data_IF_837466281273
#
_entry.id   IF_837466281273
#
_cell.length_a   1.000
_cell.length_b   1.000
_cell.length_c   1.000
_cell.angle_alpha   90.00
_cell.angle_beta   90.00
_cell.angle_gamma   90.00
#
_symmetry.space_group_name_H-M   'P 1'
#
loop_
_entity.id
_entity.type
_entity.pdbx_description
1 polymer ?
#
# COMPACT_ATOMS: atom_id res chain seq x y z
N UNK A 1 -10.36 17.59 10.86
CA UNK A 1 -10.93 17.30 10.17
C UNK A 1 -11.21 17.49 8.64
N UNK A 2 -10.17 17.29 7.67
CA UNK A 2 -11.05 17.37 6.19
C UNK A 2 -11.05 16.84 5.50
N UNK A 3 -13.26 16.75 6.14
CA UNK A 3 -13.87 15.79 5.06
C UNK A 3 -14.01 16.39 3.68
N UNK A 4 -13.46 14.99 3.08
CA UNK A 4 -13.21 15.10 1.70
C UNK A 4 -15.00 14.71 0.99
N UNK A 5 -15.50 16.28 0.12
CA UNK A 5 -16.76 16.39 0.06
C UNK A 5 -16.96 16.04 -1.34
N UNK A 6 -16.09 15.91 -2.13
CA UNK A 6 -16.33 15.75 -3.48
C UNK A 6 -15.47 14.00 -4.61
N UNK A 7 -15.95 14.07 -5.82
CA UNK A 7 -14.88 13.02 -6.50
C UNK A 7 -13.36 13.47 -6.40
N UNK A 8 -12.61 12.42 -6.41
CA UNK A 8 -11.06 12.14 -6.22
C UNK A 8 -10.66 11.56 -7.74
N UNK A 9 -9.67 12.10 -8.84
CA UNK A 9 -9.53 12.04 -10.23
C UNK A 9 -7.99 12.17 -10.22
N UNK A 10 -7.87 11.15 -10.86
CA UNK A 10 -5.97 10.75 -11.36
C UNK A 10 -5.60 9.52 -12.15
N UNK A 11 -4.25 9.70 -12.91
CA UNK A 11 -4.13 8.92 -13.48
C UNK A 11 -3.33 7.57 -12.55
N UNK A 12 -3.84 6.46 -12.78
CA UNK A 12 -3.20 4.95 -11.90
C UNK A 12 -1.92 5.30 -12.21
N UNK A 13 -1.15 5.05 -10.95
CA UNK A 13 0.04 4.42 -10.69
C UNK A 13 0.18 3.26 -10.01
N UNK A 14 0.52 1.94 -10.92
CA UNK A 14 -0.15 0.33 -10.23
C UNK A 14 0.55 -0.12 -9.47
N UNK A 15 0.51 -1.17 -8.41
CA UNK A 15 1.53 -1.69 -8.22
C UNK A 15 1.06 -3.33 -8.28
N UNK A 16 1.71 -4.12 -8.08
CA UNK A 16 1.04 -5.19 -7.95
C UNK A 16 1.87 -6.25 -7.26
N UNK A 17 0.99 -6.60 -6.15
CA UNK A 17 1.52 -7.50 -5.31
C UNK A 17 1.48 -9.64 -5.90
N UNK A 18 2.85 -10.27 -5.88
CA UNK A 18 2.43 -11.51 -5.94
C UNK A 18 2.94 -12.25 -4.16
N UNK A 19 2.10 -13.55 -3.99
CA UNK A 19 2.75 -14.10 -3.12
C UNK A 19 4.00 -14.49 -3.78
N UNK A 20 5.19 -14.58 -2.11
CA UNK A 20 6.42 -15.17 -2.35
C UNK A 20 6.77 -16.10 -1.40
N UNK A 21 6.95 -17.46 -1.64
CA UNK A 21 6.99 -18.15 -0.38
C UNK A 21 8.44 -18.39 -0.34
N UNK A 22 8.65 -18.21 1.21
CA UNK A 22 9.89 -17.48 1.94
C UNK A 22 10.52 -18.89 2.13
N UNK A 23 11.65 -18.99 1.71
CA UNK A 23 12.55 -20.32 1.48
C UNK A 23 12.41 -21.24 3.19
N UNK A 24 13.14 -22.48 3.45
CA UNK A 24 13.52 -22.90 4.99
C UNK A 24 14.64 -22.50 5.47
N UNK A 25 15.35 -22.37 4.93
CA UNK A 25 16.75 -21.43 5.23
C UNK A 25 16.73 -20.37 5.80
N UNK A 26 16.65 -19.85 7.30
CA UNK A 26 16.59 -18.43 8.00
C UNK A 26 18.03 -17.98 6.98
N UNK A 27 18.97 -18.62 6.69
CA UNK A 27 20.64 -17.83 6.80
C UNK A 27 20.47 -18.13 4.99
N UNK A 28 19.61 -18.32 4.34
CA UNK A 28 19.75 -18.62 2.81
C UNK A 28 19.75 -17.12 2.19
N UNK A 29 20.55 -16.81 1.10
CA UNK A 29 19.70 -15.65 0.29
C UNK A 29 18.34 -15.62 0.30
N UNK A 30 17.14 -14.63 -0.05
CA UNK A 30 16.43 -14.99 0.29
C UNK A 30 15.12 -13.90 -0.98
N UNK A 31 13.77 -14.10 -1.20
CA UNK A 31 13.47 -13.00 -1.98
C UNK A 31 12.10 -12.19 -1.08
N UNK A 32 11.89 -11.43 -1.37
CA UNK A 32 11.30 -10.04 -0.59
C UNK A 32 12.01 -9.84 -0.07
N UNK A 33 13.45 -9.34 -0.16
CA UNK A 33 14.13 -8.51 0.74
C UNK A 33 13.82 -7.10 0.71
N UNK A 34 14.36 -6.25 1.61
CA UNK A 34 14.42 -4.72 1.28
C UNK A 34 14.30 -4.03 -0.25
N UNK A 35 15.12 -4.85 -0.99
CA UNK A 35 15.12 -4.25 -2.57
C UNK A 35 14.41 -4.43 -3.86
N UNK A 36 14.22 -5.89 -3.04
CA UNK A 36 12.52 -6.23 -4.10
C UNK A 36 11.58 -5.35 -3.45
N UNK A 37 11.01 -5.20 -2.49
CA UNK A 37 9.80 -4.29 -2.03
C UNK A 37 9.82 -3.07 -1.81
N UNK A 38 10.58 -2.27 -1.87
CA UNK A 38 10.74 -1.11 -1.47
C UNK A 38 9.98 -0.26 -2.97
N UNK A 39 10.10 -1.05 -4.15
CA UNK A 39 9.50 -0.46 -5.29
C UNK A 39 8.00 -0.08 -4.72
N UNK A 40 7.23 -0.81 -3.73
CA UNK A 40 5.70 -1.13 -3.43
C UNK A 40 5.85 0.80 -2.88
N UNK A 41 6.34 1.54 -2.76
CA UNK A 41 6.70 2.67 -2.09
C UNK A 41 6.82 3.97 -3.39
N UNK A 42 6.90 3.12 -4.77
CA UNK A 42 7.00 4.01 -6.00
C UNK A 42 8.22 5.05 -5.63
N UNK A 43 8.93 4.68 -5.09
CA UNK A 43 10.36 5.49 -5.21
C UNK A 43 11.18 6.16 -6.50
N UNK A 44 10.71 6.04 -7.71
CA UNK A 44 10.71 6.96 -8.70
C UNK A 44 9.34 7.97 -9.12
N UNK A 45 8.59 8.22 -8.23
CA UNK A 45 7.60 8.55 -8.20
C UNK A 45 7.64 9.86 -6.98
N UNK A 46 8.14 10.96 -7.52
CA UNK A 46 8.57 12.36 -7.03
C UNK A 46 8.05 13.00 -6.58
N UNK A 47 6.78 13.10 -7.52
CA UNK A 47 5.75 13.49 -6.91
C UNK A 47 4.30 12.96 -7.31
N UNK A 48 3.42 12.92 -6.38
CA UNK A 48 1.99 11.88 -6.63
C UNK A 48 0.67 12.93 -7.20
N UNK A 49 1.24 14.64 -7.43
CA UNK A 49 0.40 15.28 -7.96
C UNK A 49 -0.29 14.84 -9.20
N UNK A 50 -1.54 14.57 -9.54
CA UNK A 50 -2.67 14.20 -10.19
C UNK A 50 -2.19 12.29 -10.45
N UNK A 51 -1.87 11.64 -9.40
CA UNK A 51 -1.84 10.63 -9.42
C UNK A 51 -2.60 9.48 -8.47
N UNK A 52 -3.25 8.83 -9.05
CA UNK A 52 -3.98 7.47 -7.46
C UNK A 52 -2.84 6.47 -7.91
N UNK A 53 -2.55 5.91 -6.13
CA UNK A 53 -1.54 5.21 -5.99
C UNK A 53 -2.45 3.87 -5.77
N UNK A 54 -2.68 2.51 -7.21
CA UNK A 54 -3.48 1.37 -6.78
C UNK A 54 -2.45 0.43 -6.87
N UNK A 55 -2.83 -0.49 -5.51
CA UNK A 55 -2.48 -1.31 -4.87
C UNK A 55 -3.07 -2.76 -5.52
N UNK A 56 -2.39 -3.39 -5.58
CA UNK A 56 -3.42 -4.91 -6.10
C UNK A 56 -2.42 -6.39 -5.93
N UNK A 57 -3.43 -7.31 -6.18
CA UNK A 57 -2.83 -8.61 -6.24
C UNK A 57 -3.30 -9.78 -7.24
N UNK A 58 -2.57 -10.40 -7.58
CA UNK A 58 -2.75 -11.18 -9.08
C UNK A 58 -4.50 -11.71 -8.95
N UNK A 59 -4.64 -12.03 -7.51
CA UNK A 59 -5.75 -12.86 -7.71
C UNK A 59 -6.73 -12.36 -6.55
N UNK A 60 -7.73 -11.44 -7.16
CA UNK A 60 -8.87 -10.86 -6.53
C UNK A 60 -8.92 -9.97 -5.46
N UNK A 61 -9.20 -9.63 -4.05
CA UNK A 61 -9.26 -8.82 -3.59
C UNK A 61 -8.16 -9.66 -2.06
N UNK A 62 -7.62 -8.83 -1.08
CA UNK A 62 -7.26 -9.28 0.25
C UNK A 62 -7.94 -8.74 1.17
N UNK A 63 -8.49 -9.36 1.73
CA UNK A 63 -9.12 -8.87 3.51
C UNK A 63 -8.28 -9.13 4.79
N UNK A 64 -7.40 -9.91 4.42
CA UNK A 64 -7.07 -10.47 6.13
C UNK A 64 -5.62 -9.65 5.90
N UNK A 65 -4.96 -9.11 4.92
CA UNK A 65 -3.40 -8.81 5.05
C UNK A 65 -3.44 -7.66 4.69
N UNK A 66 -2.68 -6.42 5.20
CA UNK A 66 -2.48 -5.16 5.17
C UNK A 66 -1.13 -5.24 3.63
N UNK A 67 -1.97 -4.50 2.49
CA UNK A 67 -0.69 -3.82 1.07
C UNK A 67 -0.25 -2.59 1.86
N UNK A 68 -1.16 -1.87 2.47
CA UNK A 68 0.02 -0.69 2.90
C UNK A 68 -0.84 -0.16 4.97
N UNK A 69 0.47 0.30 5.39
CA UNK A 69 0.39 0.43 6.93
C UNK A 69 0.20 2.23 6.68
N UNK A 70 0.87 3.21 8.20
CA UNK A 70 0.90 4.17 8.53
C UNK A 70 2.28 4.94 7.51
N UNK A 71 3.00 4.24 7.78
CA UNK A 71 4.26 4.36 7.00
C UNK A 71 3.96 4.90 5.45
N UNK A 72 3.45 3.92 4.96
CA UNK A 72 3.47 4.30 3.19
C UNK A 72 2.08 5.22 3.23
N UNK A 73 1.38 5.29 3.44
CA UNK A 73 -0.05 5.91 3.65
C UNK A 73 0.86 7.44 3.51
N UNK A 74 1.19 7.74 4.58
CA UNK A 74 1.93 9.16 4.89
C UNK A 74 3.07 9.48 4.19
N UNK A 75 3.78 8.42 3.36
CA UNK A 75 4.74 8.76 2.48
C UNK A 75 3.91 9.40 1.32
N UNK A 76 2.70 8.31 0.66
CA UNK A 76 1.81 8.87 -0.10
C UNK A 76 0.97 10.40 -0.53
N UNK A 77 0.85 10.72 1.13
CA UNK A 77 0.00 11.78 1.53
C UNK A 77 1.25 12.61 1.27
N UNK A 78 2.57 12.56 1.85
CA UNK A 78 3.70 13.61 1.45
C UNK A 78 4.16 13.93 0.30
N UNK A 79 4.31 13.14 -0.65
CA UNK A 79 4.37 13.33 -1.79
C UNK A 79 2.98 14.18 -2.90
N UNK A 80 1.77 13.84 -1.99
CA UNK A 80 0.69 14.62 -2.57
C UNK A 80 0.54 14.06 -3.95
N UNK A 81 0.09 12.47 -3.45
CA UNK A 81 -1.05 11.55 -4.37
C UNK A 81 -2.49 11.94 -4.16
N UNK A 82 -3.24 11.90 -4.80
CA UNK A 82 -4.92 12.32 -4.69
C UNK A 82 -5.47 11.18 -4.62
N UNK A 83 -4.88 10.13 -4.06
CA UNK A 83 -5.47 9.09 -3.32
C UNK A 83 -4.88 7.52 -3.23
N UNK A 84 -5.17 6.70 -2.62
CA UNK A 84 -4.79 5.42 -2.21
C UNK A 84 -6.10 4.06 -2.43
N UNK A 85 -5.46 3.79 -2.87
CA UNK A 85 -7.03 2.22 -3.76
C UNK A 85 -5.81 0.88 -3.56
N UNK A 86 -6.34 0.36 -2.96
CA UNK A 86 -5.90 -0.99 -2.35
C UNK A 86 -7.18 -2.03 -2.50
N UNK A 87 -6.49 -3.29 -3.35
CA UNK A 87 -7.57 -4.25 -3.25
C UNK A 87 -6.58 -5.57 -2.41
N UNK A 88 -6.46 -4.59 -1.41
CA UNK A 88 -5.78 -5.29 0.01
C UNK A 88 -6.34 -4.53 1.28
N UNK A 89 -6.37 -5.11 2.47
CA UNK A 89 -6.24 -4.25 3.77
C UNK A 89 -5.49 -3.79 3.94
N UNK A 90 -5.55 -2.55 4.95
CA UNK A 90 -4.70 -1.58 5.71
C UNK A 90 -4.61 -1.70 6.89
N UNK A 91 -3.45 -1.76 7.66
CA UNK A 91 -3.14 -1.44 9.40
C UNK A 91 -2.72 0.14 9.57
N UNK A 92 -2.73 0.34 11.02
CA UNK A 92 -2.09 1.49 11.26
C UNK A 92 -3.33 2.36 11.16
N UNK A 93 -4.71 2.16 11.35
CA UNK A 93 -5.73 3.03 10.98
C UNK A 93 -5.68 4.36 11.83
N UNK A 94 -5.04 4.05 12.85
CA UNK A 94 -5.22 5.44 13.49
C UNK A 94 -4.15 6.56 13.50
N UNK A 95 -3.22 6.16 12.26
CA UNK A 95 -2.30 7.32 11.24
C UNK A 95 -2.64 7.43 10.54
N UNK A 96 -3.92 6.74 9.53
CA UNK A 96 -4.45 6.39 7.86
C UNK A 96 -5.41 7.66 8.44
N UNK A 97 -6.66 7.74 8.93
CA UNK A 97 -7.48 8.27 9.72
C UNK A 97 -6.93 10.18 9.95
N UNK A 98 -5.63 10.55 10.06
CA UNK A 98 -5.27 11.59 10.31
C UNK A 98 -4.55 12.19 9.45
N UNK A 99 -4.64 11.30 8.16
CA UNK A 99 -4.19 11.56 7.04
C UNK A 99 -5.16 12.91 5.72
N UNK A 100 -4.98 13.60 4.90
CA UNK A 100 -5.54 14.09 4.35
C UNK A 100 -5.82 13.75 2.90
N UNK A 101 -5.43 12.70 2.50
CA UNK A 101 -5.61 11.67 1.60
C UNK A 101 -6.80 10.87 1.46
N UNK A 102 -7.53 10.68 0.77
CA UNK A 102 -7.96 9.52 0.82
C UNK A 102 -8.17 7.61 0.31
N UNK A 103 -8.13 7.22 1.68
CA UNK A 103 -7.73 5.47 1.18
C UNK A 103 -9.21 4.73 1.01
N UNK A 104 -8.96 3.90 -0.11
CA UNK A 104 -9.78 2.81 -0.38
C UNK A 104 -9.44 1.58 0.06
N UNK A 105 -9.56 1.08 0.60
CA UNK A 105 -9.18 -0.47 1.57
C UNK A 105 -10.25 -1.93 1.16
N UNK A 106 -9.51 -2.29 1.55
CA UNK A 106 -10.98 -4.32 1.49
C UNK A 106 -11.31 -4.29 3.42
N UNK A 107 -10.95 -3.78 4.02
CA UNK A 107 -10.94 -4.08 5.51
C UNK A 107 -9.88 -3.79 6.23
N UNK A 108 -9.69 -3.30 7.58
CA UNK A 108 -8.54 -3.20 8.70
C UNK A 108 -7.99 -4.60 9.24
N UNK A 109 -6.57 -4.17 9.27
CA UNK A 109 -5.94 -5.58 10.03
C UNK A 109 -4.55 -5.29 10.54
N UNK A 110 -4.40 -5.91 11.71
CA UNK A 110 -2.82 -5.79 12.37
C UNK A 110 -1.58 -6.61 11.74
N UNK A 111 -2.59 -7.64 10.80
CA UNK A 111 -1.08 -8.52 10.07
C UNK A 111 -0.69 -8.00 8.62
N UNK A 112 0.54 -8.12 8.67
CA UNK A 112 0.91 -7.67 7.62
C UNK A 112 1.25 -8.75 6.42
N UNK A 113 1.69 -8.43 5.03
CA UNK A 113 1.60 -9.02 4.01
C UNK A 113 3.32 -10.08 4.53
N UNK A 114 4.49 -9.58 4.65
CA UNK A 114 5.80 -10.05 4.88
C UNK A 114 5.39 -11.27 6.22
N UNK A 115 5.77 -12.33 5.44
CA UNK A 115 5.91 -13.48 6.61
C UNK A 115 4.71 -14.38 6.09
N UNK A 116 3.42 -14.05 5.39
CA UNK A 116 2.15 -14.56 5.64
C UNK A 116 1.74 -15.31 4.15
N UNK A 117 3.29 -15.49 3.69
CA UNK A 117 3.12 -16.52 2.42
C UNK A 117 4.35 -17.92 2.64
#
# INVERSE_FOLDING_TARGET
MNDFTGPVFGIAYTVRWAPVRKPRDIMAAQPSTWNDVKHFLAPEVKSGRGKIYVGGVDNGVLTELALAGGFSAADFNLRGFEGIILGGAIRDAHVIKQLSIPVWATNFTPADTQGNF
#
